data_IF_140653436764
#
_entry.id   IF_140653436764
#
_cell.length_a   1.000
_cell.length_b   1.000
_cell.length_c   1.000
_cell.angle_alpha   90.00
_cell.angle_beta   90.00
_cell.angle_gamma   90.00
#
_symmetry.space_group_name_H-M   'P 1'
#
loop_
_entity.id
_entity.type
_entity.pdbx_description
1 polymer ?
#
# COMPACT_ATOMS: atom_id res chain seq x y z
N UNK A 1 -25.62 3.56 4.22
CA UNK A 1 -24.87 3.36 4.79
C UNK A 1 -23.49 2.91 3.70
N UNK A 2 -23.75 1.75 3.37
CA UNK A 2 -22.03 1.09 2.75
C UNK A 2 -21.63 1.84 1.60
N UNK A 3 -22.11 2.59 1.07
CA UNK A 3 -20.99 3.88 0.67
C UNK A 3 -20.11 4.62 1.36
N UNK A 4 -20.76 5.06 2.33
CA UNK A 4 -20.10 6.21 3.33
C UNK A 4 -18.60 4.98 4.03
N UNK A 5 -19.00 3.83 4.49
CA UNK A 5 -18.14 2.26 4.62
C UNK A 5 -16.86 2.45 3.55
N UNK A 6 -17.33 2.28 2.17
CA UNK A 6 -16.40 2.28 1.55
C UNK A 6 -15.56 3.59 1.11
N UNK A 7 -16.36 4.63 0.98
CA UNK A 7 -15.33 6.10 0.91
C UNK A 7 -14.07 5.96 2.28
N UNK A 8 -14.80 5.41 3.33
CA UNK A 8 -13.92 5.76 4.59
C UNK A 8 -12.30 4.83 4.22
N UNK A 9 -13.19 4.02 4.03
CA UNK A 9 -11.88 2.64 3.23
C UNK A 9 -10.84 3.31 2.32
N UNK A 10 -11.33 3.81 1.17
CA UNK A 10 -10.52 4.31 0.20
C UNK A 10 -9.43 5.33 0.79
N UNK A 11 -10.39 6.34 1.61
CA UNK A 11 -9.84 7.35 2.29
C UNK A 11 -8.47 6.43 3.41
N UNK A 12 -8.73 5.55 3.84
CA UNK A 12 -7.81 5.31 4.79
C UNK A 12 -6.73 4.51 4.55
N UNK A 13 -7.35 3.20 3.01
CA UNK A 13 -5.72 3.14 2.57
C UNK A 13 -5.20 3.70 1.48
N UNK A 14 -6.02 4.64 0.96
CA UNK A 14 -5.10 5.35 -0.14
C UNK A 14 -3.84 6.39 0.99
N UNK A 15 -4.67 6.96 2.06
CA UNK A 15 -3.74 7.82 2.81
C UNK A 15 -2.78 7.07 3.84
N UNK A 16 -3.12 5.89 4.19
CA UNK A 16 -1.62 4.92 4.51
C UNK A 16 -0.91 4.81 3.34
N UNK A 17 -1.12 4.56 2.30
CA UNK A 17 0.12 3.90 1.43
C UNK A 17 0.66 5.79 1.07
N UNK A 18 -0.47 6.76 0.56
CA UNK A 18 1.01 8.19 0.41
C UNK A 18 1.70 8.51 1.64
N UNK A 19 0.88 8.33 3.24
CA UNK A 19 2.30 8.39 4.19
C UNK A 19 3.47 7.56 3.82
N UNK A 20 3.13 6.26 3.67
CA UNK A 20 4.53 5.52 3.34
C UNK A 20 5.37 5.59 2.40
N UNK A 21 4.74 6.27 0.88
CA UNK A 21 5.37 6.66 0.16
C UNK A 21 5.87 8.20 0.35
N UNK A 22 5.69 9.00 1.27
CA UNK A 22 6.07 10.39 1.63
C UNK A 22 7.00 9.84 3.04
N UNK A 23 6.89 9.34 3.32
CA UNK A 23 8.17 8.89 4.12
C UNK A 23 9.54 8.35 3.64
N UNK A 24 9.50 7.72 2.95
CA UNK A 24 10.21 7.10 1.57
C UNK A 24 10.98 8.28 0.82
N UNK A 25 10.29 9.54 0.97
CA UNK A 25 10.76 10.80 0.26
C UNK A 25 11.17 11.94 0.80
N UNK A 26 11.29 10.97 2.52
CA UNK A 26 11.55 12.31 3.46
C UNK A 26 10.74 13.56 3.66
N UNK A 27 9.66 13.29 3.75
CA UNK A 27 8.18 14.27 3.75
C UNK A 27 7.86 14.13 5.23
N UNK A 28 8.73 13.46 5.91
CA UNK A 28 7.92 13.41 7.55
C UNK A 28 9.23 13.92 8.34
N UNK A 29 8.51 14.51 9.24
CA UNK A 29 9.48 14.99 10.76
C UNK A 29 10.67 13.59 11.33
N UNK A 30 11.92 13.42 11.19
CA UNK A 30 12.79 12.89 11.29
C UNK A 30 12.62 12.02 12.60
N UNK A 31 11.48 13.14 13.81
CA UNK A 31 11.15 11.72 15.01
C UNK A 31 10.17 10.90 14.57
N UNK A 32 9.05 10.71 13.67
CA UNK A 32 8.05 10.48 13.10
C UNK A 32 8.24 9.54 12.24
N UNK A 33 9.63 9.80 11.29
CA UNK A 33 9.67 8.72 10.14
C UNK A 33 9.81 7.91 10.73
N UNK A 34 9.71 6.30 9.65
CA UNK A 34 10.36 4.82 10.16
C UNK A 34 11.52 4.67 9.40
N UNK A 35 11.70 5.17 7.69
CA UNK A 35 13.17 5.40 6.71
C UNK A 35 12.95 6.19 6.95
N UNK A 36 12.60 7.79 6.22
CA UNK A 36 13.37 8.98 6.13
C UNK A 36 14.18 9.17 5.05
N UNK A 37 14.03 8.32 4.32
CA UNK A 37 14.70 8.41 2.70
C UNK A 37 14.32 7.32 1.98
N UNK A 38 14.85 7.19 0.91
CA UNK A 38 14.81 6.09 -0.17
C UNK A 38 15.56 4.90 0.28
N UNK A 39 16.95 5.33 0.36
CA UNK A 39 17.92 4.24 0.64
C UNK A 39 17.61 3.13 1.81
N UNK A 40 17.11 4.18 3.14
CA UNK A 40 17.34 3.27 4.04
C UNK A 40 15.65 2.11 3.93
N UNK A 41 14.59 2.64 3.16
CA UNK A 41 13.74 1.58 2.57
C UNK A 41 14.22 0.36 1.50
N UNK A 42 14.91 1.08 0.52
CA UNK A 42 15.61 -0.18 0.13
C UNK A 42 16.77 -1.10 0.75
N UNK A 43 17.71 -0.72 1.90
CA UNK A 43 18.46 -1.39 2.69
C UNK A 43 17.67 -2.40 3.35
N UNK A 44 16.25 -1.82 3.88
CA UNK A 44 15.02 -2.45 4.54
C UNK A 44 14.74 -3.38 3.54
N UNK A 45 14.12 -3.37 2.28
CA UNK A 45 13.74 -4.59 1.23
C UNK A 45 14.57 -5.33 0.89
N UNK A 46 16.04 -5.17 0.89
CA UNK A 46 16.99 -6.42 0.82
C UNK A 46 16.68 -7.40 1.81
N UNK A 47 16.89 -6.69 3.41
CA UNK A 47 17.09 -7.52 4.62
C UNK A 47 15.52 -8.18 4.43
N UNK A 48 14.17 -8.04 3.79
CA UNK A 48 13.09 -8.56 3.36
C UNK A 48 13.49 -9.93 2.43
N UNK A 49 14.09 -9.55 1.26
CA UNK A 49 14.18 -10.75 0.66
C UNK A 49 16.15 -11.09 0.27
N UNK A 50 16.34 -11.90 1.65
CA UNK A 50 17.73 -11.96 1.59
C UNK A 50 18.41 -12.88 0.04
N UNK A 51 17.20 -13.81 -0.37
CA UNK A 51 17.50 -14.78 -1.66
C UNK A 51 17.80 -14.03 -2.56
N UNK A 52 17.23 -13.10 -3.36
CA UNK A 52 17.61 -11.83 -4.17
C UNK A 52 18.37 -10.82 -4.06
N UNK A 53 19.36 -11.05 -5.72
CA UNK A 53 19.93 -10.38 -5.89
C UNK A 53 19.56 -8.16 -5.38
N UNK A 54 20.83 -8.16 -4.89
CA UNK A 54 20.51 -6.81 -4.36
C UNK A 54 19.91 -6.02 -5.26
N UNK A 55 20.47 -5.77 -6.51
CA UNK A 55 19.53 -5.11 -8.12
C UNK A 55 18.31 -5.16 -8.11
N UNK A 56 17.68 -6.95 -7.85
CA UNK A 56 16.62 -6.87 -7.82
C UNK A 56 15.84 -6.90 -6.59
N UNK A 57 16.42 -6.63 -5.41
CA UNK A 57 15.67 -6.05 -4.44
C UNK A 57 15.46 -4.81 -4.44
N UNK A 58 16.34 -3.70 -5.12
CA UNK A 58 16.43 -2.22 -5.25
C UNK A 58 15.46 -2.28 -5.81
N UNK A 59 15.37 -2.81 -7.69
CA UNK A 59 14.08 -2.47 -8.25
C UNK A 59 13.23 -2.61 -8.23
N UNK A 60 12.41 -3.53 -6.83
CA UNK A 60 11.39 -4.16 -6.61
C UNK A 60 10.73 -3.13 -5.67
N UNK A 61 11.64 -2.31 -4.72
CA UNK A 61 11.28 -1.30 -4.20
C UNK A 61 10.73 -0.23 -4.64
N UNK A 62 11.98 0.24 -5.50
CA UNK A 62 11.05 1.11 -6.42
C UNK A 62 10.11 1.00 -7.30
N UNK A 63 9.64 -0.39 -8.07
CA UNK A 63 8.40 -0.66 -8.41
C UNK A 63 7.16 -0.47 -7.63
N UNK A 64 8.00 -1.16 -6.58
CA UNK A 64 6.27 -0.75 -5.37
C UNK A 64 6.06 0.45 -4.85
N UNK A 65 7.06 1.57 -4.87
CA UNK A 65 7.14 2.83 -4.24
C UNK A 65 6.53 3.57 -5.34
N UNK A 66 6.65 3.33 -6.74
CA UNK A 66 5.67 4.06 -7.67
C UNK A 66 4.45 3.11 -7.83
N UNK A 67 4.24 2.00 -7.79
CA UNK A 67 2.70 1.53 -7.57
C UNK A 67 1.88 1.71 -6.43
N UNK A 68 2.14 1.93 -5.32
CA UNK A 68 1.31 2.24 -4.02
C UNK A 68 1.06 3.94 -4.69
N UNK A 69 2.31 4.87 -5.25
CA UNK A 69 1.78 5.82 -5.22
C UNK A 69 0.74 6.12 -6.20
N UNK A 70 0.60 5.63 -7.82
CA UNK A 70 -0.34 5.33 -8.16
C UNK A 70 -1.54 4.49 -8.48
N UNK A 71 -1.77 3.62 -7.54
CA UNK A 71 -2.50 3.03 -6.34
C UNK A 71 -3.46 3.91 -5.54
N UNK A 72 -2.72 4.70 -4.49
CA UNK A 72 -3.21 5.24 -3.76
C UNK A 72 -4.14 6.51 -4.12
N UNK A 73 -3.21 7.24 -5.27
CA UNK A 73 -3.63 8.10 -6.33
C UNK A 73 -5.42 7.75 -6.78
N UNK A 74 -5.03 6.77 -7.33
CA UNK A 74 -6.38 6.14 -8.27
C UNK A 74 -7.78 5.85 -7.25
N UNK A 75 -7.18 5.54 -5.83
CA UNK A 75 -7.95 5.05 -4.87
C UNK A 75 -8.69 6.45 -4.24
N UNK A 76 -7.64 7.58 -3.84
CA UNK A 76 -8.33 8.64 -3.52
C UNK A 76 -9.34 9.48 -4.15
N UNK A 77 -9.14 9.26 -5.87
CA UNK A 77 -10.16 9.52 -6.79
C UNK A 77 -11.44 9.25 -7.42
N UNK A 78 -11.21 7.57 -6.64
CA UNK A 78 -12.25 6.43 -7.21
C UNK A 78 -12.06 6.38 -8.60
N UNK A 79 -11.21 6.01 -8.97
CA UNK A 79 -10.68 5.90 -10.96
C UNK A 79 -10.26 4.05 -11.10
N UNK A 80 -11.16 3.50 -11.79
CA UNK A 80 -11.04 2.12 -11.46
C UNK A 80 -10.68 1.07 -10.17
N UNK A 81 -11.67 1.64 -9.38
CA UNK A 81 -11.67 1.44 -7.72
C UNK A 81 -11.88 -0.02 -7.59
N UNK A 82 -12.47 -0.79 -8.24
CA UNK A 82 -12.14 -2.09 -7.81
C UNK A 82 -10.80 -3.22 -7.97
N UNK A 83 -11.05 -2.77 -9.85
CA UNK A 83 -9.60 -3.15 -10.40
C UNK A 83 -8.11 -2.31 -9.24
N UNK A 84 -8.76 -1.39 -8.85
CA UNK A 84 -6.92 -0.59 -8.24
C UNK A 84 -7.34 -1.79 -6.75
N UNK A 85 -8.22 -1.58 -5.78
CA UNK A 85 -8.33 -1.87 -4.95
C UNK A 85 -7.45 -3.11 -4.88
N UNK A 86 -8.10 -3.98 -5.87
CA UNK A 86 -7.59 -5.62 -6.14
C UNK A 86 -5.75 -5.50 -6.22
N UNK A 87 -5.40 -4.92 -6.74
CA UNK A 87 -4.12 -4.51 -7.16
C UNK A 87 -3.13 -4.14 -5.86
N UNK A 88 -4.11 -3.22 -5.25
CA UNK A 88 -3.33 -2.65 -3.91
C UNK A 88 -3.41 -3.95 -2.39
N UNK A 89 -4.36 -4.49 -2.79
CA UNK A 89 -4.63 -5.73 -1.87
C UNK A 89 -3.04 -6.62 -2.00
N UNK A 90 -3.31 -7.49 -3.13
CA UNK A 90 -1.98 -7.75 -3.83
C UNK A 90 -0.75 -7.61 -3.90
N UNK A 91 -0.03 -6.30 -4.19
CA UNK A 91 1.06 -5.70 -2.81
C UNK A 91 1.58 -5.21 -2.26
N UNK A 92 0.36 -5.40 -1.42
CA UNK A 92 0.14 -5.34 0.39
C UNK A 92 0.52 -6.86 0.91
N UNK A 93 0.16 -7.67 0.45
CA UNK A 93 0.00 -9.13 0.48
C UNK A 93 1.59 -9.64 0.46
N UNK A 94 2.31 -8.66 -0.76
CA UNK A 94 3.47 -9.40 -1.64
C UNK A 94 4.19 -8.89 -0.07
N UNK A 95 4.28 -7.35 0.41
CA UNK A 95 5.05 -7.07 1.77
C UNK A 95 5.05 -8.15 2.69
N UNK A 96 3.67 -8.22 2.86
CA UNK A 96 3.10 -9.34 3.82
C UNK A 96 4.05 -11.18 3.81
N UNK A 97 3.83 -10.84 2.70
CA UNK A 97 4.60 -12.40 2.96
C UNK A 97 6.23 -12.51 2.93
N UNK A 98 6.92 -11.07 2.27
CA UNK A 98 8.30 -10.94 2.58
C UNK A 98 8.55 -10.55 3.78
N UNK A 99 7.93 -10.02 4.47
CA UNK A 99 7.67 -9.84 6.07
C UNK A 99 7.72 -11.09 6.42
N UNK A 100 7.17 -11.88 6.49
CA UNK A 100 6.40 -13.25 6.82
C UNK A 100 7.88 -14.02 6.75
N UNK A 101 8.37 -14.14 5.84
CA UNK A 101 9.36 -15.13 5.79
C UNK A 101 10.77 -14.35 6.17
N UNK A 102 11.22 -13.24 6.51
CA UNK A 102 12.36 -12.84 6.79
C UNK A 102 12.09 -12.39 8.18
N UNK A 103 11.05 -11.62 8.69
CA UNK A 103 10.74 -11.34 10.08
C UNK A 103 9.86 -11.67 11.03
N UNK A 104 9.30 -13.04 10.79
CA UNK A 104 8.62 -13.40 10.96
C UNK A 104 6.79 -13.28 11.08
N UNK A 105 5.59 -13.82 11.34
CA UNK A 105 4.35 -13.75 11.44
C UNK A 105 3.85 -12.19 12.37
N UNK A 106 4.49 -13.07 13.50
CA UNK A 106 4.34 -11.57 14.07
C UNK A 106 4.26 -10.15 13.64
N UNK A 107 5.21 -9.65 13.09
CA UNK A 107 5.78 -8.55 12.53
C UNK A 107 4.80 -8.21 11.32
N UNK A 108 3.80 -9.09 10.98
CA UNK A 108 2.71 -8.90 9.77
C UNK A 108 1.39 -8.66 11.18
N UNK A 109 1.38 -8.81 11.69
CA UNK A 109 0.32 -8.59 12.85
C UNK A 109 0.05 -6.70 12.95
N UNK A 110 1.45 -6.56 13.70
CA UNK A 110 1.71 -5.51 14.49
C UNK A 110 1.92 -4.65 13.63
N UNK A 111 2.20 -4.47 12.20
CA UNK A 111 2.22 -3.70 11.19
C UNK A 111 1.03 -4.02 10.77
N UNK A 112 -0.04 -4.53 11.19
CA UNK A 112 -1.79 -4.42 10.24
C UNK A 112 -1.96 -4.88 9.16
N UNK A 113 -0.69 -5.60 8.33
CA UNK A 113 -0.95 -5.93 7.56
C UNK A 113 -1.65 -6.39 6.50
N UNK A 114 -2.43 -7.93 6.94
CA UNK A 114 -3.55 -8.07 6.75
C UNK A 114 -4.56 -7.52 6.74
N UNK A 115 -4.77 -6.48 8.03
CA UNK A 115 -6.11 -5.56 7.62
C UNK A 115 -6.32 -4.82 6.78
N UNK A 116 -5.33 -4.51 6.13
CA UNK A 116 -5.02 -3.40 5.03
C UNK A 116 -5.42 -4.26 3.60
N UNK A 117 -4.74 -5.70 4.05
CA UNK A 117 -5.45 -6.53 2.65
C UNK A 117 -6.99 -6.43 2.63
N UNK A 118 -7.34 -7.11 3.94
CA UNK A 118 -8.75 -7.05 4.06
C UNK A 118 -9.76 -5.66 3.76
N UNK A 119 -9.32 -4.41 4.06
CA UNK A 119 -10.01 -3.28 3.42
C UNK A 119 -9.85 -3.34 2.17
N UNK A 120 -8.23 -3.56 1.30
CA UNK A 120 -8.78 -3.54 -0.32
C UNK A 120 -9.63 -4.36 -0.72
N UNK A 121 -9.79 -5.79 -0.36
CA UNK A 121 -10.63 -6.55 -0.67
C UNK A 121 -12.22 -5.99 -0.57
N UNK A 122 -12.35 -5.64 0.59
CA UNK A 122 -13.52 -4.86 1.34
C UNK A 122 -14.09 -4.13 0.09
N UNK A 123 -13.39 -2.90 -0.13
CA UNK A 123 -13.41 -1.71 -1.12
C UNK A 123 -13.68 -2.38 -2.45
N UNK A 124 -12.90 -3.75 -2.95
CA UNK A 124 -13.40 -4.25 -4.38
C UNK A 124 -14.31 -4.84 -4.55
N UNK A 125 -15.37 -5.62 -3.32
CA UNK A 125 -16.39 -5.86 -2.67
C UNK A 125 -17.98 -5.55 -2.86
N UNK A 126 -17.30 -3.83 -2.68
CA UNK A 126 -18.70 -2.72 -2.05
C UNK A 126 -18.66 -1.99 -3.83
N UNK A 127 -20.05 -2.18 -4.37
CA UNK A 127 -20.55 -1.84 -5.96
C UNK A 127 -20.90 -0.39 -5.16
N UNK A 128 -21.54 0.02 -5.06
CA UNK A 128 -22.07 1.01 -4.44
C UNK A 128 -21.15 2.37 -5.05
N UNK A 129 -21.28 3.22 -5.39
CA UNK A 129 -19.87 4.44 -5.98
C UNK A 129 -20.56 6.05 -5.11
N UNK A 130 -19.65 6.27 -4.79
CA UNK A 130 -19.83 7.48 -4.12
C UNK A 130 -18.43 8.27 -4.05
N UNK A 131 -18.56 9.47 -4.39
CA UNK A 131 -17.28 10.12 -4.24
C UNK A 131 -16.32 9.44 -5.37
N UNK A 132 -16.46 9.04 -6.90
CA UNK A 132 -15.58 8.37 -7.26
C UNK A 132 -15.95 8.77 -8.97
N UNK A 133 -14.82 9.03 -9.19
CA UNK A 133 -14.63 9.20 -10.98
C UNK A 133 -15.65 7.80 -11.81
N UNK A 134 -15.50 6.75 -11.40
CA UNK A 134 -16.16 5.33 -11.67
C UNK A 134 -17.47 6.26 -11.93
N UNK A 135 -18.02 6.80 -11.38
CA UNK A 135 -19.39 6.91 -11.08
C UNK A 135 -19.95 8.28 -12.68
N UNK A 136 -19.17 8.63 -12.87
CA UNK A 136 -19.07 10.18 -13.97
C UNK A 136 -18.37 9.25 -15.29
N UNK A 137 -17.26 8.15 -15.05
CA UNK A 137 -17.07 7.64 -16.39
C UNK A 137 -17.83 6.15 -16.79
N UNK A 138 -18.42 6.21 -17.72
CA UNK A 138 -19.28 5.11 -18.44
C UNK A 138 -18.46 4.32 -19.08
#
# INVERSE_FOLDING_TARGET
MTKYIKLFLRLAVSTAMLSAVADRFGLWAAKISVWGNMDNFLQYTQSLLPYFPTSLANAGGWIATLLEMVFSVCLLLGFKTELVAKLSGALIACFGLAMFTSVGLKATFDYSVWNAVGACLAISCLKEKHWEIDSVIK
#
